data_IF_813515757415
#
_entry.id   IF_813515757415
#
_cell.length_a   1.000
_cell.length_b   1.000
_cell.length_c   1.000
_cell.angle_alpha   90.00
_cell.angle_beta   90.00
_cell.angle_gamma   90.00
#
_symmetry.space_group_name_H-M   'P 1'
#
loop_
_entity.id
_entity.type
_entity.pdbx_description
1 polymer ?
#
# COMPACT_ATOMS: atom_id res chain seq x y z
N UNK A 1 31.54 -19.83 -37.13
CA UNK A 1 30.13 -19.75 -37.04
C UNK A 1 29.85 -19.31 -35.64
N UNK A 2 29.28 -18.54 -34.84
CA UNK A 2 30.04 -18.00 -33.07
C UNK A 2 28.72 -18.51 -32.79
N UNK A 3 29.06 -19.57 -31.50
CA UNK A 3 27.95 -20.14 -30.96
C UNK A 3 27.54 -18.91 -29.44
N UNK A 4 28.13 -18.37 -29.82
CA UNK A 4 28.09 -17.17 -28.48
C UNK A 4 26.67 -16.51 -28.72
N UNK A 5 26.16 -16.37 -29.39
CA UNK A 5 25.23 -15.23 -29.70
C UNK A 5 23.49 -16.55 -29.44
N UNK A 6 23.52 -17.55 -29.01
CA UNK A 6 22.36 -18.57 -28.45
C UNK A 6 22.26 -18.91 -26.94
N UNK A 7 23.22 -17.85 -26.24
CA UNK A 7 22.98 -18.38 -24.94
C UNK A 7 22.45 -17.25 -23.77
N UNK A 8 22.86 -15.46 -24.67
CA UNK A 8 22.75 -14.38 -23.85
C UNK A 8 21.46 -14.12 -24.19
N UNK A 9 20.42 -14.43 -24.70
CA UNK A 9 18.96 -13.79 -24.80
C UNK A 9 18.19 -14.86 -23.62
N UNK A 10 18.48 -15.75 -23.23
CA UNK A 10 17.86 -16.66 -21.93
C UNK A 10 18.25 -16.02 -20.55
N UNK A 11 19.88 -15.78 -20.33
CA UNK A 11 20.60 -15.26 -19.63
C UNK A 11 20.02 -13.75 -19.27
N UNK A 12 19.86 -12.53 -20.31
CA UNK A 12 19.46 -11.48 -20.49
C UNK A 12 18.23 -11.35 -20.06
N UNK A 13 17.01 -12.02 -20.60
CA UNK A 13 15.59 -12.53 -19.97
C UNK A 13 15.42 -12.34 -18.75
N UNK A 14 15.88 -13.50 -17.85
CA UNK A 14 16.26 -13.62 -16.74
C UNK A 14 16.63 -12.28 -16.07
N UNK A 15 17.36 -11.48 -15.76
CA UNK A 15 18.11 -10.45 -15.29
C UNK A 15 16.77 -9.54 -15.41
N UNK A 16 16.39 -8.91 -16.52
CA UNK A 16 15.08 -8.60 -16.60
C UNK A 16 13.54 -8.84 -16.18
N UNK A 17 13.31 -9.78 -15.88
CA UNK A 17 12.55 -10.51 -15.69
C UNK A 17 12.57 -10.07 -13.75
N UNK A 18 13.56 -10.57 -13.24
CA UNK A 18 14.51 -10.41 -11.62
C UNK A 18 14.32 -8.69 -11.57
N UNK A 19 14.85 -8.24 -12.45
CA UNK A 19 14.83 -6.92 -12.38
C UNK A 19 13.40 -6.14 -11.50
N UNK A 20 12.64 -6.42 -13.18
CA UNK A 20 10.81 -5.93 -12.92
C UNK A 20 10.19 -6.30 -11.62
N UNK A 21 10.32 -7.84 -11.34
CA UNK A 21 9.78 -8.46 -9.86
C UNK A 21 10.27 -7.81 -8.98
N UNK A 22 11.85 -7.17 -8.64
CA UNK A 22 12.46 -6.26 -7.12
C UNK A 22 11.85 -4.85 -7.54
N UNK A 23 11.93 -4.19 -8.55
CA UNK A 23 10.50 -3.23 -8.78
C UNK A 23 9.57 -3.07 -8.01
N UNK A 24 8.63 -4.00 -8.25
CA UNK A 24 7.19 -4.33 -8.30
C UNK A 24 7.47 -4.83 -6.82
N UNK A 25 8.04 -5.07 -5.85
CA UNK A 25 8.25 -5.54 -4.38
C UNK A 25 8.63 -4.33 -3.73
N UNK A 26 9.31 -3.40 -4.44
CA UNK A 26 9.80 -2.12 -3.69
C UNK A 26 8.66 -1.41 -3.85
N UNK A 27 7.56 -1.15 -4.83
CA UNK A 27 7.01 0.00 -4.91
C UNK A 27 5.47 -0.67 -4.22
N UNK A 28 5.12 -0.49 -3.27
CA UNK A 28 3.85 -0.67 -2.45
C UNK A 28 2.50 -0.48 -3.34
N UNK A 29 1.99 -1.78 -3.89
CA UNK A 29 0.81 -1.54 -4.34
C UNK A 29 -0.01 -0.29 -4.25
N UNK A 30 -0.01 0.65 -4.83
CA UNK A 30 -0.95 1.88 -4.28
C UNK A 30 -2.18 1.65 -4.83
N UNK A 31 -3.06 1.00 -3.13
CA UNK A 31 -4.51 0.68 -3.15
C UNK A 31 -5.40 2.03 -3.32
N UNK A 32 -5.82 2.06 -4.74
CA UNK A 32 -6.55 3.31 -4.76
C UNK A 32 -7.91 3.04 -4.01
N UNK A 33 -8.10 3.51 -2.93
CA UNK A 33 -8.84 3.42 -2.25
C UNK A 33 -9.49 4.93 -2.61
N UNK A 34 -10.75 5.02 -2.66
CA UNK A 34 -11.87 5.92 -3.23
C UNK A 34 -11.19 7.06 -2.48
N UNK A 35 -11.14 8.01 -2.55
CA UNK A 35 -10.59 9.37 -1.72
C UNK A 35 -11.03 10.65 -0.55
N UNK A 36 -12.58 9.25 -0.47
CA UNK A 36 -13.36 10.48 0.85
C UNK A 36 -13.37 9.94 2.17
N UNK A 37 -11.91 10.24 2.45
CA UNK A 37 -11.54 10.43 3.65
C UNK A 37 -12.03 11.99 4.18
N UNK A 38 -12.97 11.68 5.09
CA UNK A 38 -13.56 12.97 5.98
C UNK A 38 -12.49 12.45 7.66
N UNK A 39 -12.66 13.87 8.05
CA UNK A 39 -12.21 14.10 9.57
C UNK A 39 -13.12 13.99 10.56
N UNK A 40 -12.50 12.88 11.28
CA UNK A 40 -14.09 12.60 12.38
C UNK A 40 -13.85 13.39 13.24
N UNK A 41 -15.37 13.47 13.74
CA UNK A 41 -15.51 14.59 14.46
C UNK A 41 -15.36 14.56 15.48
N UNK A 42 -15.21 13.72 16.51
CA UNK A 42 -14.60 13.56 17.79
C UNK A 42 -12.75 13.61 17.55
N UNK A 43 -12.48 13.64 16.55
CA UNK A 43 -10.98 13.60 16.13
C UNK A 43 -10.50 12.46 16.33
N UNK A 44 -11.42 11.14 17.14
CA UNK A 44 -10.89 10.17 17.37
C UNK A 44 -11.69 9.12 16.43
N UNK A 45 -10.56 8.10 16.07
CA UNK A 45 -11.40 6.70 15.60
C UNK A 45 -11.30 5.48 16.66
N UNK A 46 -12.83 4.93 16.55
CA UNK A 46 -12.40 3.33 17.13
C UNK A 46 -12.34 2.20 16.14
N UNK A 47 -10.93 1.84 16.66
CA UNK A 47 -10.88 0.44 15.65
C UNK A 47 -10.78 -0.68 16.31
N UNK A 48 -11.21 -0.76 17.37
CA UNK A 48 -11.58 -1.87 17.83
C UNK A 48 -12.14 -3.03 17.34
N UNK A 49 -12.18 -4.35 17.27
CA UNK A 49 -13.05 -5.24 16.28
C UNK A 49 -14.27 -5.34 17.32
N UNK A 50 -15.08 -4.95 16.51
CA UNK A 50 -16.36 -4.94 17.02
C UNK A 50 -17.16 -6.73 16.38
N UNK A 51 -17.89 -7.40 17.43
CA UNK A 51 -18.22 -8.38 17.33
C UNK A 51 -18.75 -8.85 16.20
N UNK A 52 -18.60 -9.68 14.66
CA UNK A 52 -19.12 -9.64 13.71
C UNK A 52 -18.69 -7.95 12.17
N UNK A 53 -17.98 -7.18 12.75
CA UNK A 53 -18.09 -5.90 12.01
C UNK A 53 -16.16 -5.96 11.15
N UNK A 54 -16.11 -6.49 10.14
CA UNK A 54 -14.93 -6.45 9.78
C UNK A 54 -13.88 -5.24 9.41
N UNK A 55 -12.67 -5.15 9.02
CA UNK A 55 -11.69 -3.83 8.88
C UNK A 55 -12.43 -3.03 8.64
N UNK A 56 -12.81 -1.89 9.44
CA UNK A 56 -13.30 -0.55 9.15
C UNK A 56 -12.48 0.15 8.39
N UNK A 57 -12.76 1.07 6.85
CA UNK A 57 -11.75 1.69 6.29
C UNK A 57 -11.29 2.86 6.57
N UNK A 58 -11.86 3.27 8.12
CA UNK A 58 -11.35 4.16 8.88
C UNK A 58 -9.99 4.11 9.46
N UNK A 59 -10.10 2.34 9.29
CA UNK A 59 -9.11 2.40 10.15
C UNK A 59 -7.68 1.46 9.62
N UNK A 60 -8.08 1.74 8.35
CA UNK A 60 -6.64 1.18 7.47
C UNK A 60 -5.63 2.33 7.72
N UNK A 61 -4.10 1.62 7.39
CA UNK A 61 -3.22 2.76 7.68
C UNK A 61 -3.44 4.21 6.48
N UNK A 62 -3.95 3.66 5.04
CA UNK A 62 -4.43 5.03 4.54
C UNK A 62 -4.85 6.29 5.14
N UNK A 63 -6.31 5.80 5.65
CA UNK A 63 -6.72 6.12 6.17
C UNK A 63 -6.40 7.16 7.71
N UNK A 64 -5.63 6.82 8.54
CA UNK A 64 -4.78 7.49 9.65
C UNK A 64 -3.88 8.10 9.18
N UNK A 65 -2.99 7.91 8.39
CA UNK A 65 -2.15 8.76 7.68
C UNK A 65 -2.73 10.08 6.96
N UNK A 66 -3.94 9.49 6.54
CA UNK A 66 -4.42 11.16 5.72
C UNK A 66 -5.19 12.18 6.89
N UNK A 67 -5.34 11.22 8.16
CA UNK A 67 -6.24 12.27 9.39
C UNK A 67 -5.06 12.95 9.66
N UNK A 68 -3.73 12.25 10.14
CA UNK A 68 -2.96 13.14 10.76
C UNK A 68 -2.21 13.97 9.77
N UNK A 69 -2.40 14.28 8.39
CA UNK A 69 -1.99 15.16 7.63
C UNK A 69 -3.01 16.52 7.14
N UNK A 70 -4.63 15.67 7.38
CA UNK A 70 -5.59 16.84 6.90
C UNK A 70 -6.54 17.57 7.87
N UNK A 71 -6.73 16.50 9.22
CA UNK A 71 -7.14 16.95 10.62
C UNK A 71 -6.37 17.33 11.77
N UNK A 72 -6.65 18.92 12.00
CA UNK A 72 -6.01 19.64 12.73
C UNK A 72 -5.99 19.14 14.08
N UNK A 73 -7.37 18.58 14.30
CA UNK A 73 -7.92 17.98 15.59
C UNK A 73 -7.95 16.45 15.98
N UNK A 74 -7.29 15.92 14.84
CA UNK A 74 -7.09 14.57 15.17
C UNK A 74 -6.13 13.93 16.17
N UNK A 75 -6.81 13.03 16.83
CA UNK A 75 -6.12 12.71 18.16
C UNK A 75 -5.51 11.25 18.24
N UNK A 76 -6.01 10.28 17.02
CA UNK A 76 -5.64 9.13 16.87
C UNK A 76 -6.43 8.12 17.03
N UNK A 77 -6.30 6.73 16.76
CA UNK A 77 -6.83 5.92 16.38
C UNK A 77 -6.83 4.81 17.84
N UNK A 78 -8.20 4.27 18.32
CA UNK A 78 -7.92 3.29 19.10
C UNK A 78 -7.68 1.58 18.42
N UNK A 79 -6.83 1.17 18.59
CA UNK A 79 -6.29 -0.11 17.55
C UNK A 79 -6.55 -1.40 18.54
#
# INVERSE_FOLDING_TARGET
>A
MNPTNRLITPLAAMVVILSVAVLLLLFPKTQNYPTHYTCPESGRVDCLPQQNVGVRYECTSGAINWYRANCPDFKGAAL
#
